data_IF_284130066901
#
_entry.id   IF_284130066901
#
_cell.length_a   1.000
_cell.length_b   1.000
_cell.length_c   1.000
_cell.angle_alpha   90.00
_cell.angle_beta   90.00
_cell.angle_gamma   90.00
#
_symmetry.space_group_name_H-M   'P 1'
#
loop_
_entity.id
_entity.type
_entity.pdbx_description
1 polymer ?
#
# COMPACT_ATOMS: atom_id res chain seq x y z
N UNK A 1 -4.30 -8.31 28.35
CA UNK A 1 -4.87 -6.72 28.28
C UNK A 1 -5.23 -5.82 26.71
N UNK A 2 -5.87 -6.24 26.23
CA UNK A 2 -5.86 -5.79 24.51
C UNK A 2 -6.05 -4.43 24.83
N UNK A 3 -5.00 -3.65 24.49
CA UNK A 3 -4.99 -2.22 24.35
C UNK A 3 -6.00 -1.97 23.20
N UNK A 4 -7.47 -1.01 23.47
CA UNK A 4 -7.96 -0.44 22.86
C UNK A 4 -7.15 0.59 22.29
N UNK A 5 -6.24 0.70 21.48
CA UNK A 5 -5.82 1.18 20.55
C UNK A 5 -6.55 2.11 20.11
N UNK A 6 -6.03 3.31 20.24
CA UNK A 6 -6.64 4.75 19.06
C UNK A 6 -6.60 4.12 17.42
N UNK A 7 -7.75 4.26 17.48
CA UNK A 7 -7.37 3.98 15.54
C UNK A 7 -6.75 5.12 14.92
N UNK A 8 -5.09 5.05 14.75
CA UNK A 8 -4.35 5.71 13.74
C UNK A 8 -4.59 5.30 12.02
N UNK A 9 -5.81 4.83 11.43
CA UNK A 9 -5.82 4.27 10.03
C UNK A 9 -5.16 5.49 9.35
N UNK A 10 -6.45 6.87 9.81
CA UNK A 10 -6.68 7.79 8.72
C UNK A 10 -4.95 8.49 9.30
N UNK A 11 -3.89 8.44 10.10
CA UNK A 11 -2.88 9.24 10.61
C UNK A 11 -1.72 8.88 9.90
N UNK A 12 -1.53 7.36 9.96
CA UNK A 12 -0.88 6.05 9.03
C UNK A 12 -1.18 6.43 7.06
N UNK A 13 -2.64 6.62 6.66
CA UNK A 13 -2.83 7.02 5.38
C UNK A 13 -2.09 8.67 4.95
N UNK A 14 -2.70 9.25 5.92
CA UNK A 14 -1.95 10.93 5.69
C UNK A 14 -0.55 10.63 5.83
N UNK A 15 0.29 10.09 6.39
CA UNK A 15 1.71 10.03 6.00
C UNK A 15 1.96 9.46 5.34
N UNK A 16 1.49 8.13 4.45
CA UNK A 16 1.78 7.78 3.18
C UNK A 16 1.49 8.37 2.00
N UNK A 17 0.48 9.53 2.47
CA UNK A 17 -0.04 10.12 1.26
C UNK A 17 1.05 11.59 1.11
N UNK A 18 1.74 11.76 2.33
CA UNK A 18 2.77 13.39 2.18
C UNK A 18 3.96 13.08 2.11
N UNK A 19 4.54 11.45 2.36
CA UNK A 19 5.70 11.71 2.28
C UNK A 19 6.06 11.24 0.86
N UNK A 20 5.66 10.41 0.05
CA UNK A 20 6.51 10.06 -1.73
C UNK A 20 5.34 11.65 -2.11
N UNK A 21 4.73 12.47 -1.86
CA UNK A 21 4.39 13.74 -2.37
C UNK A 21 5.68 14.98 -2.14
N UNK A 22 6.38 14.77 -0.94
CA UNK A 22 7.43 15.75 -0.36
C UNK A 22 8.59 15.07 -1.36
N UNK A 23 8.47 14.23 -1.28
CA UNK A 23 9.32 13.48 -2.05
C UNK A 23 9.56 13.78 -3.93
N UNK A 24 8.67 14.32 -4.47
CA UNK A 24 7.96 14.77 -5.83
C UNK A 24 7.21 13.69 -6.55
N UNK A 25 6.63 12.31 -5.83
CA UNK A 25 6.20 11.42 -6.44
C UNK A 25 4.90 11.76 -6.23
N UNK A 26 4.06 11.64 -7.72
CA UNK A 26 2.52 11.99 -7.42
C UNK A 26 2.15 10.12 -7.00
N UNK A 27 0.84 10.46 -6.75
CA UNK A 27 0.09 9.26 -5.33
C UNK A 27 -1.51 9.49 -5.98
N UNK A 28 -2.19 8.40 -6.88
CA UNK A 28 -3.07 8.26 -7.37
C UNK A 28 -4.46 7.33 -6.25
N UNK A 29 -5.63 7.81 -6.16
CA UNK A 29 -6.86 6.80 -5.44
C UNK A 29 -7.50 6.20 -6.52
N UNK A 30 -7.35 4.50 -6.04
CA UNK A 30 -7.77 3.46 -7.26
C UNK A 30 -9.28 2.95 -6.40
N UNK A 31 -10.63 3.47 -6.72
CA UNK A 31 -11.67 2.35 -6.82
C UNK A 31 -12.57 2.05 -7.65
N UNK A 32 -13.04 0.39 -7.74
CA UNK A 32 -13.37 0.47 -8.97
C UNK A 32 -14.58 -0.63 -8.39
N UNK A 33 -15.28 -0.45 -8.88
CA UNK A 33 -16.90 -1.07 -8.44
C UNK A 33 -16.64 -2.48 -8.93
N UNK A 34 -16.68 -3.72 -8.31
CA UNK A 34 -16.62 -4.70 -8.24
C UNK A 34 -15.32 -5.45 -7.94
N UNK A 35 -14.29 -4.69 -8.48
CA UNK A 35 -12.99 -5.00 -8.09
C UNK A 35 -11.96 -5.14 -7.18
N UNK A 36 -12.39 -3.37 -6.42
CA UNK A 36 -12.08 -2.90 -5.27
C UNK A 36 -11.59 -2.22 -4.85
N UNK A 37 -10.67 -1.78 -4.10
CA UNK A 37 -10.16 -0.04 -3.97
C UNK A 37 -8.79 -0.60 -2.93
N UNK A 38 -7.69 0.08 -3.54
CA UNK A 38 -6.20 0.31 -2.93
C UNK A 38 -6.18 1.65 -2.69
N UNK A 39 -5.45 2.13 -1.75
CA UNK A 39 -5.71 3.10 -0.80
C UNK A 39 -4.40 4.32 -1.51
N UNK A 40 -3.44 3.89 -2.34
CA UNK A 40 -2.49 4.87 -3.36
C UNK A 40 -1.99 3.86 -4.92
N UNK A 41 -1.98 4.07 -5.63
CA UNK A 41 -1.10 3.74 -6.68
C UNK A 41 0.47 4.80 -6.61
N UNK A 42 1.10 4.63 -6.84
CA UNK A 42 2.61 5.61 -7.55
C UNK A 42 3.11 4.48 -9.08
N UNK A 43 3.55 5.43 -9.78
CA UNK A 43 4.75 5.18 -10.67
C UNK A 43 5.59 4.20 -10.19
N UNK A 44 5.99 2.96 -10.51
CA UNK A 44 6.72 1.89 -10.81
C UNK A 44 8.25 2.02 -11.14
N UNK A 45 9.06 1.06 -10.48
CA UNK A 45 10.54 1.79 -10.77
C UNK A 45 10.35 0.65 -12.31
N UNK A 46 9.60 0.20 -13.37
CA UNK A 46 9.84 -0.27 -14.34
C UNK A 46 8.90 1.59 -15.57
N UNK A 47 9.36 1.86 -16.42
CA UNK A 47 8.75 2.94 -17.09
C UNK A 47 7.00 2.06 -17.60
N UNK A 48 6.27 3.17 -16.92
CA UNK A 48 4.99 2.40 -17.39
C UNK A 48 4.36 1.53 -16.34
N UNK A 49 5.27 1.12 -15.64
CA UNK A 49 4.07 0.61 -14.73
C UNK A 49 3.85 1.08 -13.13
N UNK A 50 2.99 0.57 -12.49
CA UNK A 50 2.01 1.18 -11.28
C UNK A 50 2.69 0.46 -10.11
N UNK A 51 2.76 0.75 -9.23
CA UNK A 51 2.80 0.51 -7.63
C UNK A 51 1.96 0.48 -6.76
N UNK A 52 0.93 -0.40 -6.55
CA UNK A 52 -0.23 -0.46 -5.92
C UNK A 52 0.26 -0.44 -4.43
N UNK A 53 -0.13 0.67 -3.29
CA UNK A 53 0.16 0.73 -1.98
C UNK A 53 -0.96 0.67 -1.10
N UNK A 54 -1.19 -0.14 0.02
CA UNK A 54 -1.66 -0.45 1.26
C UNK A 54 -1.37 -0.06 2.22
N UNK A 55 -2.21 0.63 2.99
CA UNK A 55 -1.88 0.88 4.73
C UNK A 55 -2.43 -0.01 6.02
N UNK A 56 -1.86 -0.29 6.67
CA UNK A 56 -2.45 -1.32 7.81
C UNK A 56 -1.96 -0.43 9.00
N UNK A 57 -2.97 0.19 10.16
CA UNK A 57 -3.09 0.32 11.16
C UNK A 57 -3.29 -0.10 12.19
N UNK A 58 -3.65 -1.72 11.86
CA UNK A 58 -4.08 -2.32 13.08
C UNK A 58 -3.75 -4.05 12.51
N UNK A 59 -4.67 -4.64 13.56
CA UNK A 59 -4.79 -5.86 13.23
C UNK A 59 -5.69 -6.30 12.89
N UNK A 60 -6.73 -5.63 12.23
CA UNK A 60 -8.05 -6.20 11.75
C UNK A 60 -7.31 -6.73 10.12
N UNK A 61 -8.11 -7.87 9.62
CA UNK A 61 -7.62 -8.16 8.62
C UNK A 61 -8.99 -7.63 7.55
N UNK A 62 -8.55 -6.53 6.73
CA UNK A 62 -9.32 -5.15 5.96
C UNK A 62 -8.98 -6.79 4.73
N UNK A 63 -10.00 -7.44 3.65
CA UNK A 63 -9.26 -8.08 2.76
C UNK A 63 -8.79 -7.37 1.70
N UNK A 64 -7.77 -7.53 1.59
CA UNK A 64 -6.72 -6.79 0.21
C UNK A 64 -7.35 -7.72 -1.26
N UNK A 65 -8.25 -7.39 -1.64
CA UNK A 65 -9.50 -7.65 -2.83
C UNK A 65 -8.83 -7.39 -3.68
N UNK A 66 -8.29 -5.82 -3.96
CA UNK A 66 -7.72 -4.93 -4.94
C UNK A 66 -6.55 -5.33 -5.18
N UNK A 67 -5.21 -5.76 -4.21
CA UNK A 67 -4.20 -5.56 -4.31
C UNK A 67 -3.99 -6.78 -5.05
N UNK A 68 -4.21 -7.91 -4.93
CA UNK A 68 -4.21 -9.04 -5.43
C UNK A 68 -4.26 -9.42 -6.92
N UNK A 69 -5.84 -8.99 -6.94
CA UNK A 69 -6.05 -9.11 -8.62
C UNK A 69 -5.89 -8.20 -9.52
N UNK A 70 -5.31 -7.09 -8.85
CA UNK A 70 -4.19 -5.73 -9.30
C UNK A 70 -3.24 -6.71 -10.23
N UNK A 71 -2.93 -7.27 -9.05
CA UNK A 71 -1.33 -7.65 -9.54
C UNK A 71 -1.52 -8.76 -10.28
N UNK A 72 -2.33 -9.83 -10.54
CA UNK A 72 -2.71 -10.84 -11.38
C UNK A 72 -3.40 -10.39 -12.60
N UNK A 73 -4.04 -9.70 -12.73
CA UNK A 73 -5.04 -9.00 -13.93
C UNK A 73 -3.97 -8.20 -14.84
N UNK A 74 -3.69 -7.10 -13.82
CA UNK A 74 -2.34 -6.30 -14.73
C UNK A 74 -1.34 -6.31 -14.92
N UNK A 75 -0.41 -7.96 -14.45
CA UNK A 75 0.69 -8.42 -14.17
C UNK A 75 1.86 -7.76 -14.94
N UNK A 76 1.71 -7.50 -16.17
CA UNK A 76 2.41 -6.59 -17.16
C UNK A 76 2.49 -5.06 -17.23
N UNK A 77 2.01 -4.34 -16.02
CA UNK A 77 1.76 -3.23 -15.75
C UNK A 77 2.31 -2.91 -14.13
N UNK A 78 2.12 -3.89 -13.83
CA UNK A 78 2.17 -3.39 -12.08
C UNK A 78 3.52 -4.72 -11.53
N UNK A 79 4.54 -4.03 -11.73
CA UNK A 79 6.22 -4.38 -11.01
C UNK A 79 6.03 -5.05 -9.80
N UNK A 80 5.77 -3.92 -8.91
CA UNK A 80 5.82 -4.23 -7.64
C UNK A 80 4.38 -3.79 -6.58
N UNK A 81 4.39 -4.24 -5.88
CA UNK A 81 3.30 -3.52 -4.59
C UNK A 81 3.57 -3.71 -3.38
N UNK A 82 3.24 -2.95 -2.46
CA UNK A 82 3.17 -2.53 -1.26
C UNK A 82 2.29 -2.84 -0.20
N UNK A 83 2.45 -3.50 0.82
CA UNK A 83 1.72 -2.92 1.84
C UNK A 83 2.64 -2.51 3.23
N UNK A 84 2.05 -0.81 4.03
CA UNK A 84 2.83 -0.64 4.98
C UNK A 84 1.86 -0.89 6.28
N UNK A 85 2.42 -1.19 7.49
CA UNK A 85 1.98 -1.34 8.43
C UNK A 85 2.54 -1.17 10.06
N UNK A 86 2.17 -0.89 11.15
CA UNK A 86 3.15 -0.85 12.49
C UNK A 86 4.09 -1.87 12.45
N UNK A 87 3.80 -2.99 11.67
CA UNK A 87 4.88 -4.17 11.94
C UNK A 87 6.03 -4.46 11.88
N UNK A 88 6.73 -4.93 12.59
CA UNK A 88 8.46 -4.91 11.86
C UNK A 88 8.94 -5.91 11.25
N UNK A 89 8.09 -6.15 10.62
CA UNK A 89 8.05 -7.50 9.30
C UNK A 89 8.30 -7.15 8.21
N UNK A 90 9.47 -7.51 8.03
CA UNK A 90 9.68 -7.53 6.28
C UNK A 90 9.29 -8.51 5.93
N UNK A 91 8.87 -8.72 5.02
CA UNK A 91 8.29 -10.31 3.71
C UNK A 91 7.85 -9.92 2.84
N UNK A 92 8.10 -10.84 1.73
CA UNK A 92 7.10 -11.00 0.37
C UNK A 92 6.61 -11.85 0.53
N UNK A 93 5.54 -12.03 -0.75
CA UNK A 93 4.48 -12.83 -1.29
C UNK A 93 4.19 -12.74 -2.52
N UNK A 94 5.05 -13.26 -3.70
CA UNK A 94 4.94 -12.93 -4.64
C UNK A 94 5.55 -11.87 -4.99
N UNK A 95 4.55 -10.80 -5.82
CA UNK A 95 4.83 -9.54 -6.29
C UNK A 95 4.59 -8.08 -4.58
N UNK A 96 3.95 -8.61 -3.75
CA UNK A 96 3.61 -7.85 -2.48
C UNK A 96 4.66 -7.89 -1.41
N UNK A 97 5.75 -6.79 -0.97
CA UNK A 97 6.71 -6.51 -0.17
C UNK A 97 5.32 -6.05 0.82
N UNK A 98 5.48 -6.54 1.93
CA UNK A 98 4.90 -6.47 3.40
C UNK A 98 6.02 -6.02 4.16
N UNK A 99 6.10 -4.33 4.79
CA UNK A 99 6.93 -3.62 5.07
C UNK A 99 6.36 -2.21 6.27
N UNK A 100 7.38 -2.73 7.55
CA UNK A 100 7.15 -0.91 8.32
C UNK A 100 6.80 0.04 7.57
N UNK A 101 5.87 1.09 7.98
CA UNK A 101 5.49 1.95 7.48
C UNK A 101 6.48 3.41 7.71
N UNK A 102 8.11 3.01 7.99
CA UNK A 102 8.55 3.79 8.07
C UNK A 102 9.87 3.74 6.46
N UNK A 103 9.46 2.62 6.11
CA UNK A 103 10.04 2.62 4.91
C UNK A 103 9.52 3.36 3.65
N UNK A 104 8.24 4.08 3.90
CA UNK A 104 7.63 4.78 3.26
C UNK A 104 8.51 6.07 2.44
N UNK A 105 9.57 6.02 3.48
CA UNK A 105 10.60 7.39 2.58
C UNK A 105 11.34 6.72 1.56
N UNK A 106 11.63 5.61 1.14
CA UNK A 106 12.11 5.14 0.30
C UNK A 106 11.38 5.00 -1.32
N UNK A 107 10.61 5.03 -1.35
CA UNK A 107 9.52 5.05 -2.30
C UNK A 107 9.03 5.72 -2.71
#
# INVERSE_FOLDING_TARGET
MLEKGVNLGSVYETVVAQEPKAHGHELYYFDKKGEGRVDFLNEGQESGSLCPIEVRSGSEKRYLRALPRLSEKQSHSIGSAYVFSNKRQVKEEGKIAYMPIYFISFI
#
